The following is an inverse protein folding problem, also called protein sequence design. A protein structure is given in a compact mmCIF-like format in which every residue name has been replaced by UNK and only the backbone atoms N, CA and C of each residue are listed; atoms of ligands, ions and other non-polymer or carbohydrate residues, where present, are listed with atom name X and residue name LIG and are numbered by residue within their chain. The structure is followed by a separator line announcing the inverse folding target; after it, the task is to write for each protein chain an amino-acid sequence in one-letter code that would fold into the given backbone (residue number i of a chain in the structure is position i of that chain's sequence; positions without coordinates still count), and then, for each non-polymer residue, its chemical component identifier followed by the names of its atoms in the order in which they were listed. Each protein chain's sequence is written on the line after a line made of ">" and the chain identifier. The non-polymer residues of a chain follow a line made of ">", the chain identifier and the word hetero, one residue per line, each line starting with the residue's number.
data_IF_191478550247
#
_entry.id   IF_191478550247
#
_cell.length_a   1.000
_cell.length_b   1.000
_cell.length_c   1.000
_cell.angle_alpha   90.00
_cell.angle_beta   90.00
_cell.angle_gamma   90.00
#
_symmetry.space_group_name_H-M   'P 1'
#
loop_
_entity.id
_entity.type
_entity.pdbx_description
1 polymer ?
#
# COMPACT_ATOMS: atom_id res chain seq x y z
N UNK A 1 13.64 1.97 20.11
CA UNK A 1 14.44 3.04 19.46
C UNK A 1 15.40 2.80 18.09
N UNK A 2 14.64 3.18 17.27
CA UNK A 2 15.45 2.70 15.48
C UNK A 2 16.17 4.32 15.36
N UNK A 3 16.01 5.25 15.81
CA UNK A 3 16.75 6.48 15.30
C UNK A 3 17.52 7.27 16.48
N UNK A 4 17.69 6.96 17.59
CA UNK A 4 18.26 8.10 18.77
C UNK A 4 17.07 9.17 18.93
N UNK A 5 16.46 9.30 18.18
CA UNK A 5 15.56 10.38 18.61
C UNK A 5 14.36 9.49 19.22
N UNK A 6 13.12 10.89 20.12
CA UNK A 6 12.25 10.24 20.76
C UNK A 6 10.99 10.32 19.61
N UNK A 7 9.92 9.63 19.93
CA UNK A 7 8.69 9.25 19.16
C UNK A 7 8.04 11.01 18.74
N UNK A 8 8.24 11.29 19.80
CA UNK A 8 7.71 12.59 19.41
C UNK A 8 8.32 13.53 18.27
N UNK A 9 9.92 13.74 18.87
CA UNK A 9 10.80 14.56 17.73
C UNK A 9 10.50 13.51 16.79
N UNK A 10 10.45 12.44 16.37
CA UNK A 10 9.96 11.11 14.83
C UNK A 10 9.06 11.85 14.40
N UNK A 11 7.72 11.74 14.85
CA UNK A 11 6.04 11.69 14.82
C UNK A 11 6.52 13.60 14.03
N UNK A 12 6.95 14.98 14.53
CA UNK A 12 6.61 15.97 14.03
C UNK A 12 7.81 16.06 13.08
N UNK A 13 8.89 15.59 12.87
CA UNK A 13 9.73 15.26 11.58
C UNK A 13 9.35 14.86 10.79
N UNK A 14 8.27 13.54 10.18
CA UNK A 14 8.04 13.15 9.78
C UNK A 14 6.46 13.63 9.17
N UNK A 15 5.81 14.10 10.29
CA UNK A 15 4.63 14.61 10.12
C UNK A 15 3.22 13.70 9.92
N UNK A 16 3.89 12.42 11.02
CA UNK A 16 2.73 11.88 11.23
C UNK A 16 2.01 11.50 12.54
N UNK A 17 1.24 11.27 13.00
CA UNK A 17 0.90 11.38 14.54
C UNK A 17 1.29 10.21 15.27
N UNK A 18 2.00 10.68 16.80
CA UNK A 18 2.38 10.00 18.03
C UNK A 18 1.64 8.55 17.78
N UNK A 19 0.26 8.58 18.01
CA UNK A 19 -0.39 7.12 18.07
C UNK A 19 0.16 6.15 16.58
N UNK A 20 0.18 7.04 15.20
CA UNK A 20 0.13 5.96 13.99
C UNK A 20 1.72 5.19 14.30
N UNK A 21 2.95 5.76 15.39
CA UNK A 21 3.76 5.61 15.19
C UNK A 21 3.89 4.42 16.04
N UNK A 22 3.12 4.23 17.24
CA UNK A 22 2.70 3.65 18.44
C UNK A 22 2.15 2.50 17.77
N UNK A 23 1.16 2.26 17.39
CA UNK A 23 0.88 1.18 16.21
C UNK A 23 1.22 0.60 15.83
N UNK A 24 2.53 1.04 14.93
CA UNK A 24 3.62 0.79 13.93
C UNK A 24 4.74 -0.07 14.76
N UNK A 25 5.25 0.76 15.49
CA UNK A 25 6.12 -0.30 16.42
C UNK A 25 5.50 -1.54 17.52
N UNK A 26 4.18 -1.27 17.72
CA UNK A 26 3.49 -2.61 18.39
C UNK A 26 2.92 -3.71 17.04
N UNK A 27 3.46 -3.22 16.62
CA UNK A 27 3.34 -4.01 14.48
C UNK A 27 1.75 -4.23 14.36
N UNK A 28 0.91 -3.32 14.93
CA UNK A 28 -0.39 -2.83 14.17
C UNK A 28 0.02 -2.22 13.01
N UNK A 29 -0.50 -2.89 11.66
CA UNK A 29 0.31 -2.35 10.78
C UNK A 29 -0.92 -2.71 9.52
N UNK A 30 -1.63 -3.02 10.14
CA UNK A 30 -3.14 -3.45 9.11
C UNK A 30 -3.98 -2.70 7.77
N UNK A 31 -3.75 -0.78 8.73
CA UNK A 31 -4.30 -0.10 7.94
C UNK A 31 -3.51 1.17 7.70
N UNK A 32 -2.37 1.18 7.62
CA UNK A 32 -1.50 2.27 6.92
C UNK A 32 -1.91 2.52 5.90
N UNK A 33 -1.99 3.94 5.65
CA UNK A 33 -2.47 4.55 3.62
C UNK A 33 -1.06 4.64 2.86
N UNK A 34 -1.30 4.63 1.77
CA UNK A 34 -0.07 5.06 1.09
C UNK A 34 0.59 6.33 1.12
N UNK A 35 0.10 7.65 1.56
CA UNK A 35 0.99 8.77 1.64
C UNK A 35 1.48 8.35 3.47
N UNK A 36 0.96 7.65 4.50
CA UNK A 36 1.75 7.58 5.43
C UNK A 36 2.78 6.40 5.52
N UNK A 37 2.46 5.23 4.48
CA UNK A 37 3.66 4.79 4.23
C UNK A 37 4.74 5.05 3.98
N UNK A 38 4.66 6.18 2.40
CA UNK A 38 5.64 7.00 2.08
C UNK A 38 6.62 7.62 3.20
N UNK A 39 5.87 8.60 4.03
CA UNK A 39 5.82 8.94 5.16
C UNK A 39 7.05 8.16 6.23
N UNK A 40 6.90 6.86 6.73
CA UNK A 40 7.07 6.00 7.12
C UNK A 40 8.74 5.52 6.91
N UNK A 41 8.47 5.38 4.89
CA UNK A 41 9.88 4.80 4.45
C UNK A 41 10.81 5.84 4.53
N UNK A 42 10.68 6.47 4.67
CA UNK A 42 12.03 7.98 4.76
C UNK A 42 12.97 7.58 6.57
N UNK A 43 12.22 7.05 7.50
CA UNK A 43 12.72 6.66 8.91
C UNK A 43 12.89 5.03 8.60
N UNK A 44 12.28 4.49 8.45
CA UNK A 44 12.44 2.81 9.01
C UNK A 44 12.66 2.86 7.15
N UNK A 45 13.42 1.16 7.51
CA UNK A 45 13.68 -0.03 6.83
C UNK A 45 12.47 -0.44 5.99
N UNK A 46 12.32 -0.24 4.77
CA UNK A 46 11.72 -1.36 3.71
C UNK A 46 11.06 -2.86 3.91
N UNK A 47 12.30 -3.35 4.38
CA UNK A 47 12.14 -5.39 4.69
C UNK A 47 11.51 -5.07 5.97
N UNK A 48 11.48 -4.18 6.71
CA UNK A 48 11.25 -3.90 8.21
C UNK A 48 9.40 -3.82 8.61
N UNK A 49 9.25 -2.74 7.40
CA UNK A 49 7.50 -1.75 7.23
C UNK A 49 6.83 -2.55 6.69
N UNK A 50 6.88 -3.32 5.24
CA UNK A 50 6.66 -3.96 4.13
C UNK A 50 6.54 -5.22 3.99
N UNK A 51 5.09 -5.85 4.44
CA UNK A 51 4.77 -6.86 3.73
C UNK A 51 4.30 -7.02 2.26
N UNK A 52 4.43 -8.21 1.66
CA UNK A 52 3.83 -8.24 0.05
C UNK A 52 2.55 -7.45 -0.03
N UNK A 53 2.35 -7.21 0.56
CA UNK A 53 0.80 -6.16 0.36
C UNK A 53 1.52 -4.67 0.48
N UNK A 54 2.16 -4.33 1.10
CA UNK A 54 2.36 -3.00 0.96
C UNK A 54 4.01 -2.79 0.11
N UNK A 55 4.41 -3.91 -0.38
CA UNK A 55 5.63 -4.39 -1.68
C UNK A 55 4.73 -3.92 -2.42
N UNK A 56 3.77 -4.70 -2.85
CA UNK A 56 2.63 -4.22 -3.92
C UNK A 56 2.07 -2.95 -4.03
N UNK A 57 1.65 -1.99 -2.76
CA UNK A 57 1.09 -0.75 -2.43
C UNK A 57 1.64 0.16 -3.72
N UNK A 58 3.00 0.13 -3.13
CA UNK A 58 4.26 1.06 -3.69
C UNK A 58 4.10 0.58 -5.38
N UNK A 59 4.01 -0.15 -5.68
CA UNK A 59 4.30 -0.53 -6.94
C UNK A 59 2.76 -0.47 -8.04
N UNK A 60 1.53 -0.05 -7.16
CA UNK A 60 0.24 -0.69 -7.37
C UNK A 60 -0.14 -0.57 -8.80
N UNK A 61 0.43 0.96 -9.47
CA UNK A 61 0.15 1.89 -10.30
C UNK A 61 1.12 1.34 -11.73
N UNK A 62 1.95 0.79 -11.41
CA UNK A 62 2.82 0.02 -12.67
C UNK A 62 1.72 -1.04 -13.03
N UNK A 63 2.07 -2.13 -11.60
CA UNK A 63 1.36 -3.62 -11.96
C UNK A 63 0.29 -3.61 -12.34
N UNK A 64 -0.54 -2.71 -11.89
CA UNK A 64 -1.93 -2.49 -12.51
C UNK A 64 -2.36 -2.00 -13.73
N UNK A 65 -1.50 -1.20 -14.66
CA UNK A 65 -1.43 -1.05 -15.54
C UNK A 65 -0.84 -1.81 -17.13
N UNK A 66 -0.08 -2.30 -16.54
CA UNK A 66 0.30 -3.73 -17.36
C UNK A 66 -0.42 -4.46 -17.37
N UNK A 67 -1.03 -4.79 -16.21
CA UNK A 67 -2.64 -5.69 -16.54
C UNK A 67 -3.57 -5.37 -17.17
N UNK A 68 -3.97 -4.53 -17.04
CA UNK A 68 -4.91 -3.64 -18.01
C UNK A 68 -4.26 -3.16 -19.18
N UNK A 69 -3.28 -3.47 -19.40
CA UNK A 69 -2.59 -3.16 -21.17
C UNK A 69 -2.65 -4.63 -21.73
N UNK A 70 -2.71 -5.91 -20.77
CA UNK A 70 -2.69 -7.16 -21.00
C UNK A 70 -3.88 -7.61 -21.26
N UNK A 71 -4.44 -7.23 -20.26
CA UNK A 71 -6.50 -7.69 -20.44
C UNK A 71 -7.40 -7.23 -20.89
N UNK A 72 -6.81 -5.28 -20.88
CA UNK A 72 -8.38 -4.18 -21.02
C UNK A 72 -8.54 -4.10 -19.97
N UNK A 73 -9.44 -3.29 -19.55
CA UNK A 73 -9.55 -2.61 -17.88
C UNK A 73 -10.89 -3.22 -17.73
N UNK A 74 -11.82 -3.47 -18.94
CA UNK A 74 -13.64 -3.98 -18.30
C UNK A 74 -13.39 -5.64 -17.85
N UNK A 75 -12.15 -5.98 -18.79
CA UNK A 75 -12.34 -8.09 -18.66
C UNK A 75 -11.58 -7.82 -17.90
N UNK A 76 -10.27 -7.22 -16.98
CA UNK A 76 -9.48 -7.75 -15.99
C UNK A 76 -10.64 -6.65 -14.83
N UNK A 77 -11.08 -6.05 -14.64
CA UNK A 77 -12.72 -5.57 -13.92
C UNK A 77 -13.38 -6.61 -13.25
N UNK A 78 -13.45 -7.65 -14.41
CA UNK A 78 -14.63 -8.81 -14.40
C UNK A 78 -13.69 -10.06 -14.05
N UNK A 79 -12.89 -10.36 -14.16
CA UNK A 79 -12.10 -11.27 -13.54
C UNK A 79 -11.86 -11.41 -12.21
N UNK A 80 -10.93 -9.84 -11.48
CA UNK A 80 -11.00 -9.26 -10.21
C UNK A 80 -12.16 -9.42 -9.59
N UNK A 81 -13.46 -9.11 -10.17
CA UNK A 81 -15.23 -9.17 -9.88
C UNK A 81 -14.81 -7.39 -9.17
N UNK A 82 -14.72 -6.64 -9.70
CA UNK A 82 -14.93 -5.46 -9.05
C UNK A 82 -15.38 -4.20 -9.88
N UNK A 83 -15.95 -3.25 -9.96
CA UNK A 83 -16.03 -2.36 -11.00
C UNK A 83 -15.07 -1.69 -11.49
N UNK A 84 -15.16 -1.48 -12.95
CA UNK A 84 -14.36 -0.90 -13.75
C UNK A 84 -13.40 0.40 -13.07
N UNK A 85 -14.00 1.18 -12.29
CA UNK A 85 -14.26 2.47 -12.32
C UNK A 85 -13.12 2.44 -10.99
N UNK A 86 -13.07 1.23 -9.71
CA UNK A 86 -12.01 1.05 -8.75
C UNK A 86 -10.93 1.02 -9.27
N UNK A 87 -11.04 -0.25 -9.83
CA UNK A 87 -9.90 -0.75 -10.91
C UNK A 87 -9.17 0.67 -11.82
N UNK A 88 -9.79 1.39 -12.19
CA UNK A 88 -9.13 2.94 -13.18
C UNK A 88 -8.91 3.94 -12.08
N UNK A 89 -9.17 3.89 -10.99
CA UNK A 89 -8.77 4.79 -9.61
C UNK A 89 -7.40 3.87 -8.74
N UNK A 90 -7.45 2.80 -9.05
CA UNK A 90 -6.36 2.18 -8.31
C UNK A 90 -4.89 1.97 -9.10
N UNK A 91 -5.22 1.98 -10.42
CA UNK A 91 -4.25 2.10 -11.90
C UNK A 91 -3.65 3.65 -11.45
N UNK A 92 -4.81 4.70 -11.57
CA UNK A 92 -4.28 6.14 -11.59
C UNK A 92 -3.49 6.07 -10.15
N UNK A 93 -3.65 5.40 -9.14
CA UNK A 93 -3.23 5.85 -7.86
C UNK A 93 -4.04 6.77 -6.81
N UNK A 94 -5.04 7.03 -7.14
CA UNK A 94 -6.22 7.88 -6.71
C UNK A 94 -6.56 7.16 -5.29
N UNK A 95 -6.54 5.46 -5.39
CA UNK A 95 -6.82 5.42 -4.01
C UNK A 95 -6.05 4.11 -4.61
N UNK A 96 -5.92 3.50 -2.71
CA UNK A 96 -4.95 2.49 -2.21
C UNK A 96 -5.91 0.79 -2.27
N UNK A 97 -5.42 -0.23 -3.47
CA UNK A 97 -5.98 -1.19 -3.07
C UNK A 97 -6.33 -2.22 -2.04
N UNK A 98 -7.54 -2.50 -1.62
CA UNK A 98 -7.27 -3.42 -0.19
C UNK A 98 -6.95 -4.53 -0.57
N UNK A 99 -6.15 -4.83 0.72
CA UNK A 99 -5.61 -6.17 1.28
C UNK A 99 -6.64 -7.36 0.87
N UNK A 100 -7.88 -7.11 0.76
CA UNK A 100 -8.80 -8.44 0.35
C UNK A 100 -8.79 -8.37 -1.19
N UNK A 101 -8.52 -7.32 -1.89
CA UNK A 101 -8.28 -7.43 -3.12
C UNK A 101 -7.03 -7.95 -4.10
N UNK A 102 -6.35 -7.44 -3.08
CA UNK A 102 -4.94 -7.99 -3.11
C UNK A 102 -4.48 -8.87 -3.08
N UNK A 103 -5.20 -9.98 -2.18
CA UNK A 103 -5.19 -11.35 -2.34
C UNK A 103 -5.62 -12.03 -3.44
N UNK A 104 -6.78 -11.56 -3.49
CA UNK A 104 -7.70 -12.30 -4.90
C UNK A 104 -6.73 -11.86 -6.45
N UNK A 105 -5.90 -11.29 -6.07
CA UNK A 105 -4.90 -11.08 -7.23
C UNK A 105 -4.27 -12.08 -7.61
N UNK A 106 -3.45 -11.80 -5.99
CA UNK A 106 -2.70 -13.19 -6.06
C UNK A 106 -2.93 -14.90 -6.25
N UNK A 107 -4.38 -15.00 -5.86
CA UNK A 107 -5.28 -16.45 -6.03
C UNK A 107 -5.56 -16.43 -7.50
N UNK A 108 -5.55 -15.67 -8.47
CA UNK A 108 -5.89 -15.50 -9.87
C UNK A 108 -4.62 -15.72 -10.81
N UNK A 109 -2.96 -15.26 -9.78
CA UNK A 109 -2.06 -15.76 -10.77
C UNK A 109 -1.86 -14.48 -11.55
N UNK A 110 -2.17 -13.74 -11.61
CA UNK A 110 -1.94 -12.20 -12.24
C UNK A 110 -0.69 -11.79 -12.10
N UNK A 111 0.05 -12.56 -11.08
CA UNK A 111 1.87 -11.69 -10.98
C UNK A 111 2.63 -12.95 -10.55
#
# INVERSE_FOLDING_TARGET
>A
MMTGLSQVELAKKIGISRSVLNEVEAGYRDKILRPTLLKLLTVLDKEILCDDYYMFVLEQEEKLKLLVEKYGLRKLARIIGIDASSLDHWKRGDYQISRIFFKRILKLKLF
#
